data_IF_981375434621
#
_entry.id   IF_981375434621
#
_cell.length_a   1.000
_cell.length_b   1.000
_cell.length_c   1.000
_cell.angle_alpha   90.00
_cell.angle_beta   90.00
_cell.angle_gamma   90.00
#
_symmetry.space_group_name_H-M   'P 1'
#
loop_
_entity.id
_entity.type
_entity.pdbx_description
1 polymer ?
#
# COMPACT_ATOMS: atom_id res chain seq x y z
N UNK A 1 -0.72 -10.37 5.68
CA UNK A 1 -1.66 -9.60 5.16
C UNK A 1 -2.11 -8.37 6.43
N UNK A 2 -1.88 -7.21 6.13
CA UNK A 2 -2.08 -6.21 7.49
C UNK A 2 -3.10 -5.33 6.84
N UNK A 3 -3.78 -4.92 8.55
CA UNK A 3 -4.93 -4.27 8.23
C UNK A 3 -5.37 -3.17 8.82
N UNK A 4 -5.26 -2.06 8.80
CA UNK A 4 -5.17 -0.59 9.62
C UNK A 4 -6.78 0.34 9.29
N UNK A 5 -7.76 0.73 10.45
CA UNK A 5 -8.94 1.14 10.02
C UNK A 5 -8.57 3.02 10.86
N UNK A 6 -8.92 3.63 10.00
CA UNK A 6 -8.84 5.19 10.43
C UNK A 6 -9.95 5.95 9.90
N UNK A 7 -10.83 6.50 10.49
CA UNK A 7 -12.20 6.98 10.48
C UNK A 7 -13.14 6.05 9.53
N UNK A 8 -13.39 4.94 9.64
CA UNK A 8 -14.41 3.85 8.79
C UNK A 8 -13.41 4.06 7.65
N UNK A 9 -12.48 3.98 7.58
CA UNK A 9 -11.39 3.61 6.24
C UNK A 9 -10.77 2.50 6.58
N UNK A 10 -10.93 1.22 5.78
CA UNK A 10 -10.06 0.22 6.56
C UNK A 10 -9.25 -0.33 4.81
N UNK A 11 -7.94 -0.28 5.32
CA UNK A 11 -6.74 -0.80 4.27
C UNK A 11 -5.89 -1.81 4.79
N UNK A 12 -6.29 -2.39 3.93
CA UNK A 12 -5.77 -3.87 4.12
C UNK A 12 -4.33 -4.30 2.82
N UNK A 13 -3.19 -4.53 3.34
CA UNK A 13 -2.14 -4.87 2.06
C UNK A 13 -2.27 -6.03 2.26
N UNK A 14 -1.75 -6.96 1.36
CA UNK A 14 -1.36 -8.34 0.99
C UNK A 14 -0.19 -8.40 0.32
N UNK A 15 0.98 -8.59 0.81
CA UNK A 15 2.34 -9.28 0.04
C UNK A 15 2.40 -9.92 -0.71
N UNK A 16 3.06 -9.97 -1.68
CA UNK A 16 3.52 -11.19 -2.26
C UNK A 16 4.74 -10.80 -2.93
N UNK A 17 5.89 -12.05 -3.19
CA UNK A 17 6.72 -12.02 -3.11
C UNK A 17 6.82 -13.12 -4.75
N UNK A 18 7.60 -11.97 -5.82
CA UNK A 18 7.37 -12.23 -7.44
C UNK A 18 8.79 -13.20 -7.65
N UNK A 19 8.89 -14.16 -7.24
CA UNK A 19 9.85 -15.15 -7.18
C UNK A 19 10.56 -15.22 -8.70
N UNK A 20 9.38 -15.41 -10.04
CA UNK A 20 10.38 -15.18 -11.25
C UNK A 20 10.42 -13.71 -11.91
N UNK A 21 10.31 -13.06 -11.32
CA UNK A 21 10.36 -11.63 -11.37
C UNK A 21 12.25 -11.17 -10.53
N UNK A 22 12.24 -11.73 -9.55
CA UNK A 22 13.43 -11.85 -8.61
C UNK A 22 14.62 -12.37 -8.94
N UNK A 23 15.74 -12.10 -8.67
CA UNK A 23 17.40 -12.43 -8.86
C UNK A 23 17.93 -12.21 -7.51
N UNK A 24 18.05 -13.53 -6.67
CA UNK A 24 18.41 -13.07 -4.71
C UNK A 24 20.14 -12.73 -5.15
N UNK A 25 20.46 -13.47 -6.62
CA UNK A 25 22.28 -13.93 -6.58
C UNK A 25 22.82 -12.05 -6.87
N UNK A 26 21.58 -11.44 -7.53
CA UNK A 26 21.89 -9.83 -7.84
C UNK A 26 21.46 -9.09 -6.97
N UNK A 27 20.79 -9.67 -5.20
CA UNK A 27 20.53 -8.85 -4.92
C UNK A 27 19.00 -8.11 -5.06
N UNK A 28 18.32 -8.82 -6.04
CA UNK A 28 16.83 -8.29 -6.50
C UNK A 28 15.90 -8.86 -6.03
N UNK A 29 14.81 -8.13 -4.99
CA UNK A 29 13.57 -9.28 -5.06
C UNK A 29 12.51 -7.80 -4.86
N UNK A 30 11.62 -8.93 -5.91
CA UNK A 30 10.49 -8.22 -6.17
C UNK A 30 9.77 -8.25 -5.94
N UNK A 31 8.64 -7.57 -4.84
CA UNK A 31 7.43 -7.61 -3.94
C UNK A 31 5.95 -6.30 -4.97
N UNK A 32 4.69 -7.64 -4.80
CA UNK A 32 3.70 -7.15 -5.13
C UNK A 32 3.43 -6.90 -4.06
N UNK A 33 2.03 -5.83 -3.80
CA UNK A 33 1.19 -5.78 -2.67
C UNK A 33 -0.18 -5.34 -3.13
N UNK A 34 -1.42 -6.36 -2.79
CA UNK A 34 -2.16 -5.57 -3.19
C UNK A 34 -3.21 -5.05 -2.32
N UNK A 35 -4.16 -3.93 -2.89
CA UNK A 35 -4.41 -2.86 -1.67
C UNK A 35 -5.72 -2.83 -1.85
N UNK A 36 -6.39 -2.87 -0.50
CA UNK A 36 -7.80 -3.20 -1.12
C UNK A 36 -8.23 -1.92 0.07
N UNK A 37 -9.15 -0.70 -0.41
CA UNK A 37 -9.39 0.17 0.55
C UNK A 37 -10.99 0.71 0.79
N UNK A 38 -11.46 0.00 1.60
CA UNK A 38 -13.23 -0.50 2.06
C UNK A 38 -13.59 1.18 2.85
N UNK A 39 -14.51 1.46 2.53
CA UNK A 39 -15.43 2.51 3.24
C UNK A 39 -16.20 2.10 3.74
N UNK A 40 -15.98 1.94 5.19
CA UNK A 40 -17.40 1.61 6.47
C UNK A 40 -17.67 2.54 6.88
N UNK A 41 -17.56 4.20 6.28
CA UNK A 41 -18.48 5.34 6.63
C UNK A 41 -19.28 5.35 6.70
N UNK A 42 -20.50 6.49 6.67
CA UNK A 42 -21.36 6.77 6.53
C UNK A 42 -21.08 8.15 4.90
N UNK A 43 -19.95 8.69 4.61
CA UNK A 43 -19.77 9.32 3.47
C UNK A 43 -18.88 8.60 2.38
N UNK A 44 -19.31 9.32 1.21
CA UNK A 44 -18.16 9.03 0.03
C UNK A 44 -16.67 9.90 0.21
N UNK A 45 -15.78 8.30 -0.02
CA UNK A 45 -14.75 9.31 -0.07
C UNK A 45 -13.58 9.32 -1.61
N UNK A 46 -13.14 10.26 -1.46
CA UNK A 46 -12.03 10.38 -2.65
C UNK A 46 -10.66 10.48 -2.36
N UNK A 47 -10.24 9.65 -3.24
CA UNK A 47 -8.61 8.82 -2.88
C UNK A 47 -8.02 9.91 -3.93
N UNK A 48 -7.15 11.36 -3.29
CA UNK A 48 -6.56 12.39 -3.79
C UNK A 48 -5.06 12.15 -3.36
N UNK A 49 -4.29 11.82 -2.91
CA UNK A 49 -3.17 11.13 -3.02
C UNK A 49 -2.78 10.60 -2.01
N UNK A 50 -1.66 9.87 -2.67
CA UNK A 50 -0.72 8.91 -1.77
C UNK A 50 0.83 8.84 -1.59
N UNK A 51 1.31 8.67 -0.48
CA UNK A 51 2.87 8.71 -0.18
C UNK A 51 3.04 7.06 0.78
N UNK A 52 4.33 6.83 0.24
CA UNK A 52 4.73 5.49 0.47
C UNK A 52 6.20 5.10 0.81
N UNK A 53 6.74 4.76 2.24
CA UNK A 53 8.15 4.43 2.30
C UNK A 53 8.78 3.69 2.37
N UNK A 54 9.43 3.33 1.42
CA UNK A 54 10.05 1.71 1.46
C UNK A 54 11.14 1.51 2.30
N UNK A 55 11.47 0.92 3.03
CA UNK A 55 12.64 1.04 3.83
C UNK A 55 13.14 -0.64 3.44
N UNK A 56 14.39 -0.90 2.95
CA UNK A 56 14.80 -2.03 3.06
C UNK A 56 15.41 -2.46 4.16
N UNK A 57 15.88 -3.65 4.30
CA UNK A 57 17.05 -4.37 5.73
C UNK A 57 18.08 -3.44 5.72
N UNK A 58 18.43 -2.74 4.95
CA UNK A 58 20.05 -2.10 4.94
C UNK A 58 19.37 -0.65 5.59
N UNK A 59 18.12 -0.41 5.79
CA UNK A 59 17.81 1.07 6.06
C UNK A 59 17.61 2.13 4.77
N UNK A 60 18.11 1.38 3.46
CA UNK A 60 17.17 2.63 2.73
C UNK A 60 16.05 2.49 2.31
N UNK A 61 15.64 4.01 2.41
CA UNK A 61 14.28 4.51 1.80
C UNK A 61 14.47 5.25 0.68
N UNK A 62 13.15 4.30 0.41
CA UNK A 62 12.22 4.85 -1.04
C UNK A 62 11.24 5.86 -0.54
N UNK A 63 10.87 6.21 -1.64
CA UNK A 63 9.74 7.60 -1.24
C UNK A 63 9.07 7.27 -2.23
N UNK A 64 7.72 7.00 -2.37
CA UNK A 64 6.97 6.92 -3.91
C UNK A 64 5.96 7.96 -3.67
N UNK A 65 5.30 8.52 -4.21
CA UNK A 65 4.65 9.61 -4.11
C UNK A 65 3.37 9.92 -5.44
N UNK A 66 2.25 10.22 -4.92
CA UNK A 66 1.86 10.70 -6.37
C UNK A 66 0.04 10.98 -6.02
N UNK A 67 -0.50 12.07 -7.40
CA UNK A 67 -1.57 12.32 -7.02
C UNK A 67 -2.29 10.90 -7.74
N UNK A 68 -3.50 11.14 -6.65
CA UNK A 68 -4.63 9.58 -6.83
C UNK A 68 -3.94 8.23 -6.26
N UNK A 69 -4.33 6.93 -7.17
CA UNK A 69 -3.79 6.14 -7.02
C UNK A 69 -3.81 5.21 -8.67
N UNK A 70 -2.71 5.09 -9.26
CA UNK A 70 -2.76 4.22 -10.27
C UNK A 70 -3.48 5.08 -11.60
N UNK A 71 -2.85 6.48 -11.47
CA UNK A 71 -3.59 7.54 -12.55
C UNK A 71 -5.04 7.66 -12.51
N UNK A 72 -5.75 7.28 -11.36
CA UNK A 72 -7.36 7.62 -11.02
C UNK A 72 -7.72 8.35 -9.46
N UNK A 73 -8.65 9.17 -9.48
CA UNK A 73 -9.16 9.86 -8.43
C UNK A 73 -10.23 8.71 -7.90
N UNK A 74 -10.12 7.75 -7.28
CA UNK A 74 -11.62 6.82 -6.97
C UNK A 74 -11.97 7.18 -5.80
N UNK A 75 -13.93 7.40 -6.53
CA UNK A 75 -14.30 7.51 -5.20
C UNK A 75 -15.26 5.72 -4.85
N UNK A 76 -15.13 5.95 -3.49
CA UNK A 76 -15.70 5.04 -2.86
C UNK A 76 -16.85 5.43 -1.86
N UNK A 77 -17.87 4.92 -2.67
CA UNK A 77 -18.94 5.35 -1.65
C UNK A 77 -19.02 4.34 -0.43
N UNK A 78 -20.08 4.50 0.54
CA UNK A 78 -19.95 3.74 1.80
C UNK A 78 -20.34 2.18 1.49
N UNK A 79 -19.57 1.34 1.84
CA UNK A 79 -20.17 0.10 2.08
C UNK A 79 -19.10 -0.46 0.70
N UNK A 80 -18.49 0.18 0.31
CA UNK A 80 -17.68 -0.14 -1.14
C UNK A 80 -16.20 -0.19 -1.32
N UNK A 81 -15.77 -0.88 -1.51
CA UNK A 81 -13.62 -1.03 -1.79
C UNK A 81 -13.39 -0.72 -3.23
N UNK A 82 -12.16 -0.01 -3.02
CA UNK A 82 -11.07 0.04 -4.23
C UNK A 82 -10.33 -1.11 -4.01
N UNK A 83 -9.52 -1.67 -5.25
CA UNK A 83 -8.32 -2.62 -5.12
C UNK A 83 -7.61 -2.37 -5.87
N UNK A 84 -6.39 -2.34 -5.45
CA UNK A 84 -4.94 -2.34 -6.60
C UNK A 84 -3.85 -2.83 -6.25
N UNK A 85 -2.96 -3.25 -7.29
CA UNK A 85 -2.20 -4.03 -7.51
C UNK A 85 -0.92 -3.24 -7.38
N UNK A 86 0.33 -3.36 -6.39
CA UNK A 86 1.44 -2.30 -7.35
C UNK A 86 2.70 -3.07 -6.89
N UNK A 87 3.74 -2.60 -7.04
CA UNK A 87 5.08 -3.83 -6.94
C UNK A 87 6.32 -2.44 -7.10
N UNK A 88 7.08 -3.65 -6.20
CA UNK A 88 8.85 -2.35 -5.59
C UNK A 88 9.76 -3.54 -5.15
N UNK A 89 11.00 -3.49 -6.30
CA UNK A 89 12.04 -3.89 -6.02
C UNK A 89 12.89 -3.58 -4.68
N UNK A 90 13.13 -4.45 -3.72
CA UNK A 90 14.00 -4.35 -2.71
C UNK A 90 15.55 -4.89 -3.21
N UNK A 91 16.69 -4.18 -2.61
CA UNK A 91 17.97 -4.80 -2.69
C UNK A 91 17.96 -6.19 -1.57
N UNK A 92 16.99 -6.34 -0.42
CA UNK A 92 17.11 -6.83 0.68
C UNK A 92 15.88 -8.24 0.27
N UNK A 93 15.77 -8.88 1.07
CA UNK A 93 15.04 -10.04 1.02
C UNK A 93 13.35 -9.50 1.73
N UNK A 94 13.90 -8.24 2.67
CA UNK A 94 12.49 -8.29 3.38
C UNK A 94 12.68 -6.62 3.51
N UNK A 95 11.79 -5.93 3.85
CA UNK A 95 11.65 -4.66 3.79
C UNK A 95 10.57 -4.57 4.93
N UNK A 96 10.04 -2.70 5.20
CA UNK A 96 8.94 -2.14 5.78
C UNK A 96 8.43 -1.05 4.35
N UNK A 97 7.16 -1.02 4.74
CA UNK A 97 6.54 -0.06 3.90
C UNK A 97 5.19 0.64 4.84
N UNK A 98 5.41 2.13 4.61
CA UNK A 98 4.43 2.66 5.61
C UNK A 98 4.01 3.66 4.84
N UNK A 99 3.08 4.43 4.92
CA UNK A 99 2.46 5.75 4.28
C UNK A 99 1.00 6.04 4.39
N UNK A 100 0.32 6.69 3.88
CA UNK A 100 -0.77 7.41 4.23
C UNK A 100 -1.63 7.48 2.91
N UNK A 101 -2.34 7.89 2.31
CA UNK A 101 -3.56 8.15 1.64
C UNK A 101 -4.16 9.47 1.95
N UNK A 102 -4.15 10.51 1.42
CA UNK A 102 -4.85 11.73 1.35
C UNK A 102 -6.35 11.71 0.60
N UNK A 103 -7.65 11.53 1.50
CA UNK A 103 -8.42 11.45 0.77
C UNK A 103 -9.78 12.78 1.51
N UNK A 104 -11.22 12.84 0.71
CA UNK A 104 -11.61 13.99 0.91
C UNK A 104 -12.99 13.24 0.84
N UNK A 105 -14.01 14.07 1.75
CA UNK A 105 -15.40 13.57 2.08
C UNK A 105 -16.23 14.08 1.21
N UNK A 106 -17.53 13.92 1.30
CA UNK A 106 -18.47 14.82 0.56
C UNK A 106 -18.73 16.12 1.11
N UNK A 107 -18.58 16.37 2.46
CA UNK A 107 -18.76 17.85 2.98
C UNK A 107 -17.33 18.65 3.05
N UNK A 108 -15.86 17.79 2.21
CA UNK A 108 -15.06 18.62 1.61
C UNK A 108 -14.00 18.65 2.83
N UNK A 109 -14.53 17.64 3.95
CA UNK A 109 -12.95 17.78 5.02
C UNK A 109 -12.43 16.48 4.69
N UNK A 110 -10.92 16.54 4.94
CA UNK A 110 -9.75 15.59 4.52
C UNK A 110 -9.16 14.60 5.31
N UNK A 111 -9.07 13.95 5.23
CA UNK A 111 -8.50 12.84 6.35
C UNK A 111 -6.99 12.36 5.66
N UNK A 112 -6.51 11.82 7.06
CA UNK A 112 -5.28 11.17 6.66
C UNK A 112 -5.21 9.72 6.75
N UNK A 113 -5.67 8.49 6.21
CA UNK A 113 -5.53 7.39 5.79
C UNK A 113 -4.26 6.56 6.48
N UNK A 114 -3.98 6.40 7.35
CA UNK A 114 -2.43 5.39 7.94
C UNK A 114 -2.35 3.80 7.36
N UNK A 115 -1.57 3.51 6.93
CA UNK A 115 -1.19 1.99 6.84
C UNK A 115 0.45 2.00 6.64
N UNK A 116 0.73 0.69 7.05
CA UNK A 116 1.57 0.12 7.54
C UNK A 116 1.46 -1.45 7.04
N UNK A 117 2.64 -2.03 6.22
CA UNK A 117 3.34 -2.92 6.01
C UNK A 117 4.41 -3.50 6.29
N UNK A 118 4.71 -4.78 6.66
CA UNK A 118 5.62 -5.70 6.83
C UNK A 118 5.71 -6.49 5.92
N UNK A 119 7.43 -6.57 5.30
CA UNK A 119 7.23 -7.79 4.64
C UNK A 119 7.79 -8.81 4.90
N UNK A 120 7.90 -10.22 4.92
CA UNK A 120 8.62 -11.52 5.46
C UNK A 120 9.25 -11.55 4.60
N UNK A 121 10.67 -12.58 5.34
CA UNK A 121 11.86 -12.61 4.34
C UNK A 121 11.05 -13.74 3.34
N UNK A 122 11.93 -12.75 2.09
CA UNK A 122 11.61 -14.03 0.41
C UNK A 122 11.85 -15.25 0.23
N UNK A 123 12.58 -15.78 1.39
CA UNK A 123 13.16 -16.98 1.43
C UNK A 123 11.82 -17.65 1.74
N UNK A 124 11.72 -17.28 3.03
CA UNK A 124 9.91 -18.07 3.85
C UNK A 124 8.37 -17.63 2.90
N UNK A 125 8.92 -16.49 2.33
CA UNK A 125 7.19 -16.60 2.21
C UNK A 125 7.75 -17.27 0.58
N UNK A 126 8.57 -17.07 -0.71
CA UNK A 126 8.23 -18.00 -1.32
C UNK A 126 7.87 -19.41 -1.38
N UNK A 127 7.57 -19.90 -0.18
CA UNK A 127 7.84 -21.35 -0.07
C UNK A 127 5.87 -21.69 -0.72
#
# INVERSE_FOLDING_TARGET
MYSKTTNGVTVTVTPYFLDDQSSPQESHFVWAYQVNIKNSGNSSIKLNHRNWLIIDANGKVINVQGEGVVGEFPTIEPGESFEYTSGTPLKTNNGIMQGFYLVSQDNGEKLKIDCLLYTSDAADDGL
#
